data_IF_985018799833
#
_entry.id   IF_985018799833
#
_cell.length_a   1.000
_cell.length_b   1.000
_cell.length_c   1.000
_cell.angle_alpha   90.00
_cell.angle_beta   90.00
_cell.angle_gamma   90.00
#
_symmetry.space_group_name_H-M   'P 1'
#
loop_
_entity.id
_entity.type
_entity.pdbx_description
1 polymer ?
#
# COMPACT_ATOMS: atom_id res chain seq x y z
N UNK A 1 -11.46 -0.95 -11.26
CA UNK A 1 -10.63 -0.35 -10.55
C UNK A 1 -9.31 -1.51 -10.64
N UNK A 2 -7.55 -1.27 -10.33
CA UNK A 2 -7.07 -2.57 -10.49
C UNK A 2 -6.89 -3.61 -9.24
N UNK A 3 -6.72 -5.01 -10.20
CA UNK A 3 -6.59 -5.81 -9.25
C UNK A 3 -5.32 -5.61 -8.08
N UNK A 4 -5.10 -6.11 -7.23
CA UNK A 4 -3.60 -6.52 -6.07
C UNK A 4 -1.99 -6.27 -6.85
N UNK A 5 -2.18 -7.12 -7.98
CA UNK A 5 -0.88 -7.32 -8.73
C UNK A 5 -1.16 -6.21 -9.42
N UNK A 6 -1.91 -5.06 -10.32
CA UNK A 6 -2.08 -4.28 -11.18
C UNK A 6 -1.25 -3.11 -9.96
N UNK A 7 -1.35 -3.01 -9.06
CA UNK A 7 -1.11 -1.88 -8.20
C UNK A 7 0.34 -2.07 -7.96
N UNK A 8 0.68 -3.31 -7.82
CA UNK A 8 2.33 -3.65 -7.12
C UNK A 8 2.69 -3.27 -8.21
N UNK A 9 2.66 -3.98 -9.52
CA UNK A 9 3.11 -3.51 -10.66
C UNK A 9 3.47 -2.06 -10.87
N UNK A 10 2.33 -1.27 -10.81
CA UNK A 10 2.24 0.36 -11.06
C UNK A 10 3.13 1.10 -10.05
N UNK A 11 2.96 0.70 -8.61
CA UNK A 11 3.56 0.73 -7.84
C UNK A 11 5.40 1.11 -8.32
N UNK A 12 5.85 -0.27 -8.38
CA UNK A 12 7.03 -0.21 -8.53
C UNK A 12 7.77 0.44 -9.99
N UNK A 13 7.10 0.33 -11.00
CA UNK A 13 6.96 1.10 -11.89
C UNK A 13 6.90 2.71 -12.04
N UNK A 14 6.18 3.01 -11.32
CA UNK A 14 6.59 4.85 -10.84
C UNK A 14 7.58 5.15 -9.77
N UNK A 15 7.88 3.93 -8.61
CA UNK A 15 9.03 4.23 -7.85
C UNK A 15 10.47 4.17 -8.91
N UNK A 16 10.42 3.69 -9.75
CA UNK A 16 11.73 3.24 -10.70
C UNK A 16 11.64 4.55 -11.43
N UNK A 17 10.78 5.09 -12.25
CA UNK A 17 10.77 6.13 -13.37
C UNK A 17 10.55 7.45 -11.73
N UNK A 18 10.46 7.61 -10.39
CA UNK A 18 10.61 8.49 -10.03
C UNK A 18 8.77 9.48 -9.76
N UNK A 19 7.67 9.05 -10.81
CA UNK A 19 6.53 9.53 -10.50
C UNK A 19 6.27 9.20 -9.96
N UNK A 20 5.98 10.52 -9.10
CA UNK A 20 4.97 10.63 -7.64
C UNK A 20 3.89 11.29 -7.56
N UNK A 21 3.67 11.39 -8.99
CA UNK A 21 2.11 11.80 -9.97
C UNK A 21 1.20 10.51 -9.78
N UNK A 22 1.91 9.46 -10.37
CA UNK A 22 1.40 8.28 -10.86
C UNK A 22 1.70 7.26 -9.26
N UNK A 23 2.59 7.15 -8.44
CA UNK A 23 1.98 7.03 -7.00
C UNK A 23 1.22 7.53 -6.44
N UNK A 24 0.05 8.81 -6.64
CA UNK A 24 -0.79 9.24 -5.71
C UNK A 24 -2.02 8.77 -6.82
N UNK A 25 -2.16 7.99 -7.68
CA UNK A 25 -3.69 7.82 -8.85
C UNK A 25 -4.14 6.57 -8.07
N UNK A 26 -2.88 6.01 -7.74
CA UNK A 26 -3.49 4.71 -7.19
C UNK A 26 -3.68 4.38 -5.67
N UNK A 27 -3.46 5.43 -4.74
CA UNK A 27 -4.42 5.83 -3.42
C UNK A 27 -5.57 6.39 -3.40
N UNK A 28 -6.04 6.05 -2.27
CA UNK A 28 -7.32 6.94 -2.24
C UNK A 28 -7.13 8.16 -1.85
N UNK A 29 -8.25 9.05 -2.38
CA UNK A 29 -8.27 10.34 -1.88
C UNK A 29 -8.83 10.91 -0.78
N UNK A 30 -8.59 12.03 -0.96
CA UNK A 30 -9.14 12.59 0.34
C UNK A 30 -10.84 12.67 0.39
N UNK A 31 -11.74 12.64 -0.44
CA UNK A 31 -13.27 12.61 -0.56
C UNK A 31 -13.41 10.64 -0.43
N UNK A 32 -12.91 10.19 -1.09
CA UNK A 32 -13.02 8.78 -0.41
C UNK A 32 -12.59 8.12 0.59
N UNK A 33 -11.52 8.88 1.23
CA UNK A 33 -11.21 8.41 2.80
C UNK A 33 -12.39 8.92 4.07
N UNK A 34 -12.62 10.02 3.48
CA UNK A 34 -14.09 11.06 4.57
C UNK A 34 -15.15 10.17 3.91
N UNK A 35 -15.46 10.10 2.90
CA UNK A 35 -17.23 9.49 2.40
C UNK A 35 -17.04 7.95 2.89
N UNK A 36 -15.93 7.35 2.48
CA UNK A 36 -16.56 5.93 2.57
C UNK A 36 -15.82 4.97 3.93
N UNK A 37 -14.24 5.42 3.88
CA UNK A 37 -13.77 4.73 5.29
C UNK A 37 -13.64 5.45 6.71
N UNK A 38 -13.61 6.50 6.51
CA UNK A 38 -13.50 7.35 7.64
C UNK A 38 -14.95 6.88 8.55
N UNK A 39 -16.23 7.18 8.05
CA UNK A 39 -17.69 6.93 8.89
C UNK A 39 -17.50 5.57 9.37
N UNK A 40 -16.66 4.73 8.88
CA UNK A 40 -16.26 2.77 9.51
C UNK A 40 -15.48 2.60 9.96
N UNK A 41 -14.78 3.85 10.71
CA UNK A 41 -13.40 3.80 11.68
C UNK A 41 -13.70 3.99 12.62
N UNK A 42 -13.14 2.65 14.01
CA UNK A 42 -13.45 2.88 15.39
C UNK A 42 -12.99 4.64 15.45
N UNK A 43 -12.34 5.06 15.25
CA UNK A 43 -11.30 6.53 15.44
C UNK A 43 -12.48 7.61 15.44
N UNK A 44 -13.63 7.45 14.20
CA UNK A 44 -14.76 8.50 13.93
C UNK A 44 -15.79 8.63 14.86
N UNK A 45 -15.50 7.34 15.92
CA UNK A 45 -17.06 7.13 16.34
C UNK A 45 -16.99 8.88 17.61
N UNK A 46 -18.23 9.08 17.54
CA UNK A 46 -18.59 10.66 17.97
C UNK A 46 -17.78 10.27 19.46
N UNK A 47 -17.82 9.45 20.36
CA UNK A 47 -17.08 9.59 22.01
C UNK A 47 -15.45 9.28 21.62
N UNK A 48 -14.70 9.46 20.03
CA UNK A 48 -13.56 9.96 20.43
C UNK A 48 -13.10 11.16 19.85
N UNK A 49 -13.77 12.07 19.54
CA UNK A 49 -13.86 13.39 18.85
C UNK A 49 -12.43 13.32 17.86
N UNK A 50 -12.27 12.39 17.12
CA UNK A 50 -11.25 13.03 16.50
C UNK A 50 -11.81 13.33 15.14
N UNK A 51 -10.88 14.44 14.96
CA UNK A 51 -11.27 15.13 13.91
C UNK A 51 -10.88 14.24 12.67
N UNK A 52 -11.52 14.70 11.36
CA UNK A 52 -11.64 13.75 10.12
C UNK A 52 -10.40 14.50 9.40
N UNK A 53 -10.13 15.85 9.00
CA UNK A 53 -9.18 16.29 8.48
C UNK A 53 -8.18 16.06 9.43
N UNK A 54 -7.76 15.79 10.58
CA UNK A 54 -6.17 15.55 11.20
C UNK A 54 -6.03 14.14 10.65
N UNK A 55 -6.84 13.35 10.54
CA UNK A 55 -7.16 11.96 10.37
C UNK A 55 -6.29 11.98 8.76
N UNK A 56 -6.91 12.96 7.90
CA UNK A 56 -6.23 12.56 7.05
C UNK A 56 -5.30 13.50 6.91
N UNK A 57 -4.78 14.44 7.42
CA UNK A 57 -3.57 14.95 7.57
C UNK A 57 -2.17 13.88 7.55
N UNK A 58 -2.43 13.30 8.90
CA UNK A 58 -1.51 12.43 9.09
C UNK A 58 -1.47 11.05 8.15
N UNK A 59 -2.68 10.32 7.80
CA UNK A 59 -2.24 9.66 6.05
C UNK A 59 -1.36 10.77 5.16
N UNK A 60 -1.35 11.76 5.04
CA UNK A 60 -0.75 12.68 4.01
C UNK A 60 0.69 12.51 4.30
N UNK A 61 0.79 12.84 5.51
CA UNK A 61 2.20 13.30 6.42
C UNK A 61 3.02 11.92 5.97
N UNK A 62 2.49 10.64 6.89
CA UNK A 62 2.94 9.56 6.85
C UNK A 62 3.40 8.58 5.44
N UNK A 63 2.25 9.28 4.12
CA UNK A 63 2.83 8.92 3.04
C UNK A 63 3.83 9.89 2.31
N UNK A 64 4.26 10.95 2.87
CA UNK A 64 5.09 11.81 2.25
C UNK A 64 6.44 11.56 2.85
N UNK A 65 6.55 10.66 3.93
CA UNK A 65 7.43 10.44 4.41
C UNK A 65 7.96 8.76 3.73
N UNK A 66 6.95 8.08 3.56
CA UNK A 66 6.85 7.04 3.19
C UNK A 66 7.98 6.88 1.72
N UNK A 67 6.99 7.41 0.78
CA UNK A 67 7.22 8.11 -0.50
C UNK A 67 9.30 8.31 -0.83
N UNK A 68 9.27 9.49 0.32
CA UNK A 68 10.68 10.22 0.21
C UNK A 68 11.96 8.78 0.87
N UNK A 69 11.39 7.99 1.59
CA UNK A 69 12.44 6.68 2.24
C UNK A 69 12.18 5.92 0.82
N UNK A 70 11.46 5.81 -0.08
CA UNK A 70 11.34 4.97 -1.10
C UNK A 70 12.14 4.91 -2.14
N UNK A 71 11.78 6.05 -2.57
CA UNK A 71 12.80 6.83 -3.95
C UNK A 71 13.67 6.86 -3.88
N UNK A 72 14.86 6.50 -2.82
CA UNK A 72 16.35 6.55 -3.23
C UNK A 72 16.49 5.20 -3.95
N UNK A 73 15.96 3.90 -3.01
CA UNK A 73 16.41 2.77 -3.23
C UNK A 73 16.22 2.33 -4.47
N UNK A 74 14.97 2.79 -5.39
CA UNK A 74 13.94 2.33 -6.14
C UNK A 74 14.85 3.26 -7.72
N UNK A 75 15.42 4.88 -7.99
CA UNK A 75 15.74 5.57 -8.65
C UNK A 75 16.87 4.94 -9.28
N UNK A 76 16.42 5.16 -10.49
CA UNK A 76 17.37 4.47 -11.96
C UNK A 76 17.71 2.83 -11.66
N UNK A 77 16.74 2.40 -10.79
CA UNK A 77 16.52 0.17 -10.95
C UNK A 77 16.12 0.34 -11.75
N UNK A 78 16.55 -1.26 -12.54
CA UNK A 78 15.64 -2.00 -12.68
C UNK A 78 14.16 -3.03 -12.22
N UNK A 79 13.34 -2.81 -12.06
CA UNK A 79 12.65 -3.45 -11.44
C UNK A 79 11.51 -4.45 -12.17
N UNK A 80 11.89 -5.98 -11.34
CA UNK A 80 10.56 -6.74 -12.35
C UNK A 80 9.88 -7.24 -11.02
N UNK A 81 8.52 -6.58 -11.38
CA UNK A 81 7.81 -7.14 -10.41
C UNK A 81 6.88 -8.91 -10.55
N UNK A 82 6.91 -9.29 -9.72
CA UNK A 82 6.48 -10.87 -9.29
C UNK A 82 5.32 -11.21 -8.95
N UNK A 83 4.79 -10.30 -7.66
CA UNK A 83 3.57 -10.49 -6.79
C UNK A 83 3.28 -9.45 -5.91
N UNK A 84 1.79 -9.34 -5.36
CA UNK A 84 1.72 -8.88 -4.65
C UNK A 84 0.98 -10.00 -3.67
N UNK A 85 1.58 -10.05 -2.05
CA UNK A 85 1.49 -11.19 -1.09
C UNK A 85 0.80 -10.79 0.05
N UNK A 86 -0.47 -10.71 -0.03
CA UNK A 86 -1.03 -10.33 1.61
C UNK A 86 -1.32 -11.09 2.55
N UNK A 87 -0.18 -11.38 3.46
CA UNK A 87 -0.45 -12.65 4.77
C UNK A 87 -0.86 -11.77 5.82
N UNK A 88 -2.03 -11.09 5.86
CA UNK A 88 -2.48 -10.89 7.10
C UNK A 88 -3.93 -11.80 7.09
N UNK A 89 -4.77 -10.56 7.33
CA UNK A 89 -6.39 -11.17 7.35
C UNK A 89 -7.10 -9.82 6.06
N UNK A 90 -8.38 -10.33 6.18
CA UNK A 90 -9.12 -9.65 5.53
C UNK A 90 -10.06 -8.99 6.58
N UNK A 91 -9.87 -7.49 7.11
CA UNK A 91 -10.67 -6.86 7.79
C UNK A 91 -12.17 -6.15 7.19
N UNK A 92 -13.25 -6.89 7.35
CA UNK A 92 -14.19 -6.59 7.10
C UNK A 92 -15.16 -5.33 7.44
N UNK A 93 -15.19 -4.13 6.68
CA UNK A 93 -16.34 -3.26 7.16
C UNK A 93 -17.58 -3.37 6.27
N UNK A 94 -18.74 -2.68 6.68
CA UNK A 94 -20.07 -2.64 5.95
C UNK A 94 -20.36 -2.36 4.60
N UNK A 95 -19.48 -1.46 3.92
CA UNK A 95 -19.03 -0.84 2.94
C UNK A 95 -17.71 -1.29 1.79
N UNK A 96 -16.82 -1.92 2.48
CA UNK A 96 -15.79 -2.15 2.07
C UNK A 96 -14.69 -2.95 2.98
N UNK A 97 -13.40 -3.95 2.69
CA UNK A 97 -12.70 -4.77 3.06
C UNK A 97 -11.38 -3.95 3.07
N UNK A 98 -10.75 -4.43 3.62
CA UNK A 98 -8.81 -4.43 3.83
C UNK A 98 -8.29 -5.44 4.29
N UNK A 99 -7.49 -6.05 3.06
CA UNK A 99 -6.44 -6.41 3.31
C UNK A 99 -5.13 -6.06 3.67
N UNK A 100 -4.69 -6.66 4.42
CA UNK A 100 -3.31 -6.54 5.35
C UNK A 100 -1.86 -7.31 5.33
N UNK A 101 -1.08 -7.09 5.64
CA UNK A 101 0.10 -7.04 5.74
C UNK A 101 0.63 -7.70 4.50
N UNK A 102 0.39 -6.53 3.44
CA UNK A 102 1.22 -7.07 1.75
C UNK A 102 2.11 -6.65 1.46
N UNK A 103 2.74 -7.46 1.52
CA UNK A 103 4.30 -7.24 0.54
C UNK A 103 4.39 -7.36 -0.89
N UNK A 104 4.94 -6.76 -1.69
CA UNK A 104 5.84 -6.31 -3.10
C UNK A 104 6.67 -7.68 -3.45
N UNK A 105 6.49 -8.47 -4.00
CA UNK A 105 7.51 -9.23 -4.54
C UNK A 105 8.36 -9.21 -5.70
N UNK A 106 9.63 -8.74 -6.10
CA UNK A 106 10.21 -8.79 -6.93
C UNK A 106 11.54 -8.41 -7.43
N UNK A 107 12.19 -8.42 -8.44
CA UNK A 107 13.06 -8.56 -8.70
C UNK A 107 14.26 -7.01 -8.93
N UNK A 108 15.61 -7.08 -8.83
CA UNK A 108 16.17 -5.61 -9.19
C UNK A 108 17.34 -6.07 -9.52
N UNK A 109 17.58 -4.67 -10.87
CA UNK A 109 18.47 -4.99 -11.73
C UNK A 109 19.13 -6.05 -12.61
N UNK A 110 18.04 -6.73 -13.14
CA UNK A 110 17.51 -8.05 -13.63
C UNK A 110 18.47 -9.18 -13.21
N UNK A 111 18.63 -8.96 -11.95
CA UNK A 111 19.00 -10.20 -10.70
C UNK A 111 18.15 -11.38 -10.63
N UNK A 112 18.84 -12.54 -10.34
CA UNK A 112 17.75 -13.78 -9.84
C UNK A 112 17.54 -13.67 -8.47
N UNK A 113 17.66 -13.01 -8.03
CA UNK A 113 17.55 -12.56 -6.28
C UNK A 113 15.93 -11.90 -6.34
N UNK A 114 15.08 -12.49 -5.37
CA UNK A 114 13.87 -12.09 -5.10
C UNK A 114 14.05 -11.10 -3.86
N UNK A 115 13.09 -10.44 -3.99
CA UNK A 115 13.53 -9.07 -2.54
C UNK A 115 11.47 -9.03 -2.35
N UNK A 116 11.64 -8.56 -0.96
CA UNK A 116 10.05 -8.38 -0.81
C UNK A 116 10.22 -6.45 -0.04
N UNK A 117 9.18 -5.82 0.04
CA UNK A 117 8.64 -4.50 0.74
C UNK A 117 7.17 -4.64 0.64
N UNK A 118 7.24 -4.34 1.95
CA UNK A 118 5.77 -3.59 2.01
C UNK A 118 5.96 -2.32 1.75
N UNK A 119 5.65 -2.00 0.41
CA UNK A 119 5.68 -0.86 -0.10
C UNK A 119 4.18 -0.35 0.42
N UNK A 120 3.51 -0.73 0.43
CA UNK A 120 1.89 -0.29 0.70
C UNK A 120 0.86 -1.71 1.70
N UNK A 121 1.18 -1.46 3.16
CA UNK A 121 0.65 -2.60 3.71
C UNK A 121 -0.78 -3.39 3.86
N UNK A 122 -1.71 -2.24 3.65
CA UNK A 122 -3.18 -2.06 3.42
C UNK A 122 -3.62 -1.97 2.44
N UNK A 123 -4.66 -3.05 1.66
CA UNK A 123 -5.45 -2.37 0.41
C UNK A 123 -6.42 -2.90 0.79
N UNK A 124 -7.30 -1.58 0.41
CA UNK A 124 -9.04 -1.27 0.19
C UNK A 124 -9.47 -2.21 -1.00
N UNK A 125 -10.53 -2.83 -0.47
CA UNK A 125 -10.90 -3.23 -1.59
C UNK A 125 -12.40 -3.25 -1.08
N UNK A 126 -12.98 -2.89 -2.38
CA UNK A 126 -14.26 -2.37 -2.55
C UNK A 126 -14.82 -2.77 -4.69
N UNK A 127 -16.01 -3.18 -4.64
CA UNK A 127 -16.95 -3.20 -5.81
C UNK A 127 -15.89 -4.10 -6.54
N UNK A 128 -14.90 -5.13 -6.41
CA UNK A 128 -14.00 -5.59 -7.45
C UNK A 128 -12.68 -5.42 -7.23
N UNK A 129 -12.18 -4.12 -6.60
CA UNK A 129 -11.22 -3.32 -6.77
C UNK A 129 -10.49 -3.12 -5.72
N UNK A 130 -9.45 -2.70 -5.93
CA UNK A 130 -7.96 -2.00 -5.04
C UNK A 130 -7.72 -0.78 -4.68
N UNK A 131 -7.08 -0.43 -3.76
CA UNK A 131 -6.62 1.07 -3.56
C UNK A 131 -5.71 1.01 -2.44
N UNK A 132 -4.66 1.71 -2.52
CA UNK A 132 -3.65 2.33 -1.33
C UNK A 132 -4.04 2.94 -0.44
N UNK A 133 -3.92 2.71 0.87
CA UNK A 133 -4.21 3.93 1.94
C UNK A 133 -2.61 4.44 1.82
N UNK A 134 -1.67 3.96 2.11
CA UNK A 134 -0.71 4.66 1.65
C UNK A 134 0.25 4.14 1.57
N UNK A 135 1.66 4.99 1.36
CA UNK A 135 3.18 4.18 1.38
C UNK A 135 3.85 3.72 2.53
N UNK A 136 4.20 2.89 3.05
CA UNK A 136 5.00 2.67 4.17
C UNK A 136 7.07 2.95 3.79
N UNK A 137 7.53 3.43 4.51
CA UNK A 137 8.86 3.34 4.75
C UNK A 137 9.99 1.81 5.13
N UNK A 138 9.30 0.59 5.07
CA UNK A 138 9.93 -0.40 5.20
C UNK A 138 11.10 -0.28 3.65
N UNK A 139 12.30 -1.17 4.69
CA UNK A 139 13.64 -1.03 3.50
C UNK A 139 13.24 -2.40 2.82
N UNK A 140 13.30 -2.51 1.37
CA UNK A 140 13.62 -3.52 1.12
C UNK A 140 14.45 -5.31 1.87
N UNK A 141 13.96 -6.06 1.12
CA UNK A 141 14.93 -6.87 1.99
C UNK A 141 14.65 -8.49 0.82
N UNK A 142 15.50 -9.22 1.40
CA UNK A 142 15.70 -10.60 0.58
C UNK A 142 14.56 -10.91 1.12
N UNK A 143 13.57 -11.80 -0.29
CA UNK A 143 12.22 -12.88 0.17
C UNK A 143 12.47 -13.76 1.04
N UNK A 144 11.33 -13.87 1.78
CA UNK A 144 11.83 -15.07 2.78
C UNK A 144 10.65 -16.27 2.73
N UNK A 145 9.87 -16.07 1.40
CA UNK A 145 9.26 -17.10 1.25
C UNK A 145 7.75 -16.96 1.87
N UNK A 146 6.72 -17.58 1.38
CA UNK A 146 5.30 -17.45 2.50
C UNK A 146 5.97 -17.87 3.43
N UNK A 147 4.77 -17.30 5.08
CA UNK A 147 5.20 -18.19 6.34
C UNK A 147 4.62 -19.18 6.10
N UNK A 148 5.48 -20.58 6.71
CA UNK A 148 4.83 -21.79 6.72
C UNK A 148 3.08 -22.01 7.52
N UNK A 149 2.01 -21.98 7.05
CA UNK A 149 1.19 -22.45 7.60
C UNK A 149 0.90 -23.44 8.08
N UNK A 150 1.22 -23.26 9.16
CA UNK A 150 0.77 -24.56 10.38
C UNK A 150 -0.73 -24.73 10.22
N UNK A 151 -0.74 -26.10 10.22
CA UNK A 151 -2.32 -26.18 9.78
C UNK A 151 -3.04 -26.28 10.97
#
# INVERSE_FOLDING_TARGET
>A
MPTADALGEHVLTALSLQDTMALGIVRLTESEHNEIVWPELPASAPEVNFPVDYAWKNIQNRNARGVGRLLPFFADRSVGFQRVECRGGVEAFETFAVQTDCFVVFTVDEGPQLWEAQLFKDLLVRGGGHKIFRYYDEEPRPYRGPAATHP
#
